data_IF_325104969604
#
_entry.id   IF_325104969604
#
_cell.length_a   1.000
_cell.length_b   1.000
_cell.length_c   1.000
_cell.angle_alpha   90.00
_cell.angle_beta   90.00
_cell.angle_gamma   90.00
#
_symmetry.space_group_name_H-M   'P 1'
#
loop_
_entity.id
_entity.type
_entity.pdbx_description
1 polymer ?
#
# COMPACT_ATOMS: atom_id res chain seq x y z
N UNK A 1 -2.87 -1.11 7.45
CA UNK A 1 -2.67 -1.19 5.80
C UNK A 1 -2.84 -2.90 5.59
N UNK A 2 -2.83 -2.85 4.37
CA UNK A 2 -3.49 -4.14 3.79
C UNK A 2 -3.36 -4.24 2.19
N UNK A 3 -3.13 -5.83 2.12
CA UNK A 3 -2.78 -6.51 1.01
C UNK A 3 -4.07 -6.63 0.17
N UNK A 4 -4.63 -6.40 -0.99
CA UNK A 4 -5.95 -6.77 -1.56
C UNK A 4 -5.79 -7.57 -2.65
N UNK A 5 -6.37 -8.35 -3.63
CA UNK A 5 -6.78 -8.90 -4.74
C UNK A 5 -7.33 -8.10 -5.17
N UNK A 6 -7.35 -8.43 -6.77
CA UNK A 6 -8.06 -7.05 -7.96
C UNK A 6 -9.48 -7.22 -7.63
N UNK A 7 -9.96 -8.05 -6.64
CA UNK A 7 -11.41 -8.34 -6.33
C UNK A 7 -12.18 -7.81 -5.47
N UNK A 8 -10.98 -6.42 -4.57
CA UNK A 8 -11.08 -5.98 -3.11
C UNK A 8 -11.10 -7.03 -1.76
N UNK A 9 -10.67 -8.39 -2.16
CA UNK A 9 -10.67 -9.21 -1.01
C UNK A 9 -9.40 -9.31 -0.56
N UNK A 10 -9.18 -9.01 1.15
CA UNK A 10 -8.03 -8.91 1.37
C UNK A 10 -7.25 -10.25 1.93
N UNK A 11 -6.27 -9.97 1.04
CA UNK A 11 -5.22 -11.24 1.52
C UNK A 11 -3.86 -11.33 2.33
N UNK A 12 -3.72 -10.14 2.70
CA UNK A 12 -3.18 -10.09 3.87
C UNK A 12 -3.27 -8.63 4.50
N UNK A 13 -2.70 -8.66 6.13
CA UNK A 13 -3.03 -7.53 6.88
C UNK A 13 -1.57 -7.16 7.64
N UNK A 14 -1.28 -6.32 7.98
CA UNK A 14 -0.06 -6.16 8.63
C UNK A 14 -0.81 -4.61 10.09
N UNK A 15 -0.35 -5.06 11.10
CA UNK A 15 -0.92 -4.30 12.11
C UNK A 15 0.72 -3.03 12.03
N UNK A 16 -0.60 -2.10 12.25
CA UNK A 16 0.58 -0.42 12.37
C UNK A 16 0.61 0.15 13.51
N UNK A 17 1.95 -0.24 13.82
CA UNK A 17 2.00 0.35 15.39
C UNK A 17 2.51 1.64 15.82
N UNK A 18 2.70 2.18 14.64
CA UNK A 18 3.49 3.82 14.49
C UNK A 18 2.53 5.02 13.56
N UNK A 19 2.40 5.77 13.96
CA UNK A 19 1.45 6.73 12.98
C UNK A 19 2.23 7.10 11.70
N UNK A 20 1.08 6.95 10.98
CA UNK A 20 1.92 7.17 9.04
C UNK A 20 2.32 6.12 8.31
N UNK A 21 1.66 6.50 6.97
CA UNK A 21 1.90 5.19 6.28
C UNK A 21 3.69 5.01 6.25
N UNK A 22 4.53 4.41 6.26
CA UNK A 22 5.62 3.76 6.19
C UNK A 22 5.74 2.67 5.58
N UNK A 23 6.68 3.04 4.31
CA UNK A 23 6.91 2.08 3.15
C UNK A 23 7.90 0.57 3.74
N UNK A 24 8.12 0.53 4.82
CA UNK A 24 8.59 -1.07 5.36
C UNK A 24 7.49 -2.10 5.43
N UNK A 25 6.10 -1.35 6.00
CA UNK A 25 4.54 -2.09 6.07
C UNK A 25 4.29 -3.08 4.66
N UNK A 26 4.76 -1.95 3.50
CA UNK A 26 4.29 -2.16 2.11
C UNK A 26 5.04 -3.38 1.75
N UNK A 27 6.26 -3.22 2.09
CA UNK A 27 7.32 -4.39 1.88
C UNK A 27 7.34 -5.70 2.41
N UNK A 28 7.43 -5.68 3.99
CA UNK A 28 6.58 -6.42 4.38
C UNK A 28 5.39 -7.64 3.98
N UNK A 29 4.19 -6.77 3.34
CA UNK A 29 3.22 -7.23 2.62
C UNK A 29 3.80 -7.74 1.53
N UNK A 30 4.27 -7.01 0.48
CA UNK A 30 4.76 -8.26 -1.04
C UNK A 30 5.85 -8.80 -0.34
N UNK A 31 6.91 -8.91 0.58
CA UNK A 31 7.50 -10.34 0.78
C UNK A 31 6.60 -11.94 1.45
N UNK A 32 5.64 -11.42 2.05
CA UNK A 32 4.33 -11.82 2.72
C UNK A 32 3.79 -12.81 1.41
N UNK A 33 3.53 -12.24 0.58
CA UNK A 33 2.92 -12.15 -1.07
C UNK A 33 3.84 -13.52 -1.90
N UNK A 34 5.29 -13.19 -2.13
CA UNK A 34 6.33 -14.10 -2.76
C UNK A 34 6.49 -15.52 -2.27
N UNK A 35 6.28 -15.23 -0.97
CA UNK A 35 6.39 -16.50 0.30
C UNK A 35 5.37 -17.79 -0.34
N UNK A 36 4.00 -17.25 -0.83
CA UNK A 36 2.79 -17.96 -0.85
C UNK A 36 2.65 -18.56 -2.67
N UNK A 37 3.46 -17.19 -3.45
CA UNK A 37 3.73 -17.49 -4.77
C UNK A 37 4.48 -18.74 -5.22
N UNK A 38 4.57 -18.84 -6.57
CA UNK A 38 5.35 -19.86 -7.11
C UNK A 38 6.60 -18.87 -7.82
N UNK A 39 7.68 -19.28 -8.08
CA UNK A 39 8.34 -18.12 -8.45
C UNK A 39 8.60 -17.88 -10.18
N UNK A 40 7.77 -18.58 -10.72
CA UNK A 40 7.48 -18.66 -12.50
C UNK A 40 5.75 -17.57 -12.78
N UNK A 41 5.40 -16.76 -11.61
CA UNK A 41 4.31 -15.90 -11.35
C UNK A 41 5.17 -14.82 -11.86
N UNK A 42 4.41 -14.16 -12.92
CA UNK A 42 3.96 -12.53 -13.15
C UNK A 42 3.49 -12.16 -12.07
N UNK A 43 3.50 -11.23 -11.41
CA UNK A 43 2.91 -10.38 -10.27
C UNK A 43 2.99 -8.84 -10.39
N UNK A 44 1.92 -8.57 -10.37
CA UNK A 44 1.10 -7.01 -10.74
C UNK A 44 1.26 -6.24 -9.14
N UNK A 45 1.65 -5.23 -8.69
CA UNK A 45 1.15 -4.13 -7.28
C UNK A 45 0.51 -2.78 -7.77
N UNK A 46 -0.71 -2.96 -7.22
CA UNK A 46 -1.07 -1.32 -7.58
C UNK A 46 -0.59 -0.71 -6.08
N UNK A 47 -0.03 0.26 -5.63
CA UNK A 47 0.24 0.80 -4.33
C UNK A 47 -0.65 2.17 -4.54
N UNK A 48 -1.89 2.33 -3.11
CA UNK A 48 -2.85 3.64 -2.90
C UNK A 48 -1.60 4.42 -2.58
N UNK A 49 -1.43 5.73 -3.17
CA UNK A 49 -0.60 6.74 -2.75
C UNK A 49 -1.81 8.11 -2.07
N UNK A 50 -3.34 7.39 -2.54
CA UNK A 50 -3.89 8.91 -1.71
C UNK A 50 -4.09 9.53 -0.71
N UNK A 51 -3.72 8.49 0.40
CA UNK A 51 -3.22 9.00 1.75
C UNK A 51 -2.00 9.73 1.65
N UNK A 52 -1.17 9.84 1.18
CA UNK A 52 0.09 10.22 1.15
C UNK A 52 0.34 11.81 0.25
N UNK A 53 -1.13 11.33 -0.69
CA UNK A 53 -0.65 12.90 -1.90
C UNK A 53 -1.62 13.48 -0.92
N UNK A 54 -3.16 12.92 -0.61
CA UNK A 54 -4.40 13.96 0.42
C UNK A 54 -3.04 14.61 1.37
N UNK A 55 -2.18 14.30 2.15
CA UNK A 55 -1.21 14.44 3.16
C UNK A 55 -0.76 15.87 2.51
N UNK A 56 0.05 15.21 1.50
CA UNK A 56 0.80 16.50 0.78
C UNK A 56 0.07 17.66 0.32
N UNK A 57 -1.13 17.49 -0.44
CA UNK A 57 -2.44 18.60 -0.97
C UNK A 57 -2.56 19.39 0.19
N UNK A 58 -3.11 19.17 1.24
CA UNK A 58 -3.48 19.62 2.66
C UNK A 58 -2.10 20.33 3.36
N UNK A 59 -0.49 19.50 3.01
CA UNK A 59 0.28 19.97 3.75
C UNK A 59 0.85 21.17 2.90
N UNK A 60 0.79 21.34 1.85
CA UNK A 60 1.75 22.17 0.99
C UNK A 60 1.05 23.06 -0.10
N UNK A 61 -0.17 23.10 0.47
CA UNK A 61 -2.21 24.21 -0.63
C UNK A 61 -1.38 23.51 -1.91
N UNK A 62 -1.28 22.20 -2.32
CA UNK A 62 -1.26 21.77 -3.48
C UNK A 62 -2.73 21.69 -3.91
N UNK A 63 -2.96 21.95 -5.23
CA UNK A 63 -4.00 21.89 -6.27
C UNK A 63 -5.31 22.75 -5.24
N UNK A 64 -5.07 23.74 -4.79
CA UNK A 64 -6.32 24.54 -3.45
C UNK A 64 -7.32 25.36 -4.48
N UNK A 65 -6.28 25.57 -5.61
CA UNK A 65 -7.44 26.58 -7.24
C UNK A 65 -8.25 25.40 -7.19
N UNK A 66 -8.47 24.04 -7.58
CA UNK A 66 -9.84 23.20 -7.80
C UNK A 66 -9.95 22.67 -6.76
#
# INVERSE_FOLDING_TARGET
MGLLCCHDRVLFLVNMTTLGEHQHYTFSLIEKLFKHLLSSYTVGILYNIVCTLDRSCTKWDFLKEY
#
